data_IF_167893901368
#
_entry.id   IF_167893901368
#
_cell.length_a   1.000
_cell.length_b   1.000
_cell.length_c   1.000
_cell.angle_alpha   90.00
_cell.angle_beta   90.00
_cell.angle_gamma   90.00
#
_symmetry.space_group_name_H-M   'P 1'
#
loop_
_entity.id
_entity.type
_entity.pdbx_description
1 polymer ?
#
# COMPACT_ATOMS: atom_id res chain seq x y z
N UNK A 1 -20.59 14.98 -8.69
CA UNK A 1 -19.65 13.83 -8.93
C UNK A 1 -19.91 13.04 -7.93
N UNK A 2 -20.10 12.08 -7.87
CA UNK A 2 -20.71 10.71 -6.67
C UNK A 2 -19.86 10.99 -5.52
N UNK A 3 -19.95 10.67 -4.50
CA UNK A 3 -18.80 11.09 -3.47
C UNK A 3 -17.51 9.85 -3.68
N UNK A 4 -18.30 8.65 -3.92
CA UNK A 4 -17.21 7.52 -4.04
C UNK A 4 -16.20 7.80 -5.20
N UNK A 5 -16.18 8.40 -6.41
CA UNK A 5 -15.87 8.81 -7.28
C UNK A 5 -14.75 10.17 -7.17
N UNK A 6 -15.39 10.86 -6.37
CA UNK A 6 -14.26 11.76 -5.62
C UNK A 6 -13.19 11.75 -5.26
N UNK A 7 -13.39 10.49 -4.10
CA UNK A 7 -12.24 9.97 -3.77
C UNK A 7 -10.92 9.57 -4.20
N UNK A 8 -11.28 9.24 -5.48
CA UNK A 8 -10.35 8.58 -6.04
C UNK A 8 -9.28 9.74 -6.50
N UNK A 9 -9.91 10.65 -7.08
CA UNK A 9 -9.37 11.85 -7.59
C UNK A 9 -8.96 12.42 -6.62
N UNK A 10 -9.13 12.59 -5.39
CA UNK A 10 -8.61 13.28 -4.17
C UNK A 10 -7.00 12.78 -3.37
N UNK A 11 -7.63 11.47 -3.70
CA UNK A 11 -6.15 10.58 -2.95
C UNK A 11 -4.92 10.69 -3.75
N UNK A 12 -4.01 11.27 -3.12
CA UNK A 12 -2.29 11.85 -3.67
C UNK A 12 -1.52 11.38 -3.00
N UNK A 13 -0.86 11.38 -3.51
CA UNK A 13 0.68 10.41 -2.40
C UNK A 13 0.92 11.48 -1.11
N UNK A 14 0.98 11.33 -0.06
CA UNK A 14 1.18 12.66 1.14
C UNK A 14 2.63 12.50 1.80
N UNK A 15 3.86 13.29 2.02
CA UNK A 15 5.13 13.07 2.45
C UNK A 15 5.07 13.57 3.39
N UNK A 16 4.23 14.09 4.04
CA UNK A 16 4.75 15.29 5.18
C UNK A 16 3.65 14.92 6.14
N UNK A 17 3.51 14.85 7.33
CA UNK A 17 2.97 14.16 8.08
C UNK A 17 3.05 14.94 9.57
N UNK A 18 1.72 15.10 10.40
CA UNK A 18 1.77 15.96 11.43
C UNK A 18 2.09 14.63 12.33
N UNK A 19 2.69 15.18 13.51
CA UNK A 19 3.45 14.39 14.98
C UNK A 19 2.03 13.89 15.83
N UNK A 20 0.99 12.97 15.28
CA UNK A 20 -0.12 12.32 15.59
C UNK A 20 -0.57 11.35 15.34
N UNK A 21 -0.61 10.53 16.46
CA UNK A 21 -1.17 9.37 16.00
C UNK A 21 -2.47 8.67 15.70
N UNK A 22 -2.53 7.48 15.11
CA UNK A 22 -3.57 6.99 14.35
C UNK A 22 -4.39 6.00 15.45
N UNK A 23 -5.86 6.26 15.15
CA UNK A 23 -6.55 5.71 16.22
C UNK A 23 -6.89 4.44 15.65
N UNK A 24 -7.05 3.55 16.65
CA UNK A 24 -7.04 1.94 16.05
C UNK A 24 -7.93 1.59 15.23
N UNK A 25 -8.80 2.14 15.56
CA UNK A 25 -10.44 1.63 14.65
C UNK A 25 -10.10 2.08 12.58
N UNK A 26 -9.54 2.86 12.73
CA UNK A 26 -8.99 3.74 11.59
C UNK A 26 -8.23 3.19 10.99
N UNK A 27 -6.84 2.04 11.34
CA UNK A 27 -6.10 1.29 11.46
C UNK A 27 -7.16 -0.25 10.62
N UNK A 28 -7.60 -0.41 11.85
CA UNK A 28 -8.88 -1.67 11.09
C UNK A 28 -9.54 -1.38 9.92
N UNK A 29 -9.89 0.06 9.81
CA UNK A 29 -11.16 0.29 8.47
C UNK A 29 -9.80 0.04 7.47
N UNK A 30 -8.80 0.26 7.84
CA UNK A 30 -8.13 0.43 6.20
C UNK A 30 -7.67 -1.04 6.12
N UNK A 31 -7.71 -1.98 7.38
CA UNK A 31 -6.95 -3.12 6.60
C UNK A 31 -8.72 -4.28 6.23
N UNK A 32 -9.35 -3.57 6.70
CA UNK A 32 -10.78 -3.84 5.91
C UNK A 32 -10.80 -3.97 4.47
N UNK A 33 -11.07 -2.55 4.27
CA UNK A 33 -11.26 -2.18 3.09
C UNK A 33 -9.62 -2.81 2.16
N UNK A 34 -8.74 -2.98 2.08
CA UNK A 34 -7.73 -3.73 2.04
C UNK A 34 -7.71 -5.23 1.81
N UNK A 35 -8.59 -6.36 2.23
CA UNK A 35 -8.90 -7.09 2.32
C UNK A 35 -10.46 -7.40 1.91
N UNK A 36 -11.35 -6.16 1.19
CA UNK A 36 -12.25 -6.58 0.40
C UNK A 36 -11.65 -6.23 -0.81
N UNK A 37 -10.53 -5.88 -1.67
CA UNK A 37 -10.19 -6.52 -3.09
C UNK A 37 -10.42 -7.26 -3.27
N UNK A 38 -10.52 -8.13 -4.66
CA UNK A 38 -10.87 -9.12 -5.68
C UNK A 38 -9.35 -9.73 -5.31
N UNK A 39 -9.20 -11.28 -5.56
CA UNK A 39 -8.06 -11.72 -6.15
C UNK A 39 -8.00 -12.73 -7.26
N UNK A 40 -7.47 -13.28 -8.09
CA UNK A 40 -7.60 -14.30 -8.67
C UNK A 40 -7.69 -15.64 -7.68
N UNK A 41 -8.74 -16.12 -8.53
CA UNK A 41 -9.58 -17.50 -7.83
C UNK A 41 -9.95 -17.44 -6.35
N UNK A 42 -9.87 -16.28 -5.84
CA UNK A 42 -10.23 -15.65 -4.01
C UNK A 42 -8.93 -15.97 -3.44
N UNK A 43 -8.37 -16.66 -3.71
CA UNK A 43 -7.20 -17.08 -3.20
C UNK A 43 -6.73 -16.09 -1.42
N UNK A 44 -6.52 -15.13 -1.71
CA UNK A 44 -6.53 -13.98 -1.23
C UNK A 44 -4.80 -13.42 -0.31
N UNK A 45 -3.95 -14.13 -1.22
CA UNK A 45 -2.23 -14.01 -0.75
C UNK A 45 -1.82 -13.01 0.32
N UNK A 46 -2.45 -11.90 0.37
CA UNK A 46 -2.34 -10.93 1.27
C UNK A 46 -1.87 -10.66 2.72
N UNK A 47 -0.75 -10.31 3.15
CA UNK A 47 -0.48 -10.33 4.54
C UNK A 47 -0.27 -8.86 4.57
N UNK A 48 -0.56 -8.40 5.99
CA UNK A 48 -0.31 -6.96 6.40
C UNK A 48 0.84 -6.87 7.83
N UNK A 49 1.82 -6.52 7.65
CA UNK A 49 2.40 -6.40 8.82
C UNK A 49 1.78 -4.65 9.23
N UNK A 50 1.66 -4.67 10.23
CA UNK A 50 1.68 -3.13 10.80
C UNK A 50 2.25 -2.56 12.01
N UNK A 51 3.21 -1.91 11.63
CA UNK A 51 4.22 -1.08 12.38
C UNK A 51 4.34 0.21 12.71
N UNK A 52 3.85 0.47 14.28
CA UNK A 52 4.32 1.49 14.88
C UNK A 52 5.56 2.14 15.64
N UNK A 53 6.32 0.86 15.61
CA UNK A 53 7.44 0.95 15.97
C UNK A 53 8.35 2.16 15.51
N UNK A 54 9.16 2.68 16.44
CA UNK A 54 9.86 3.95 15.81
C UNK A 54 11.16 3.31 15.08
N UNK A 55 11.90 2.75 15.80
CA UNK A 55 13.20 2.17 15.45
C UNK A 55 12.92 1.37 14.30
N UNK A 56 12.16 0.37 13.94
CA UNK A 56 11.53 -0.58 13.05
C UNK A 56 11.18 0.65 11.62
N UNK A 57 10.23 1.42 11.75
CA UNK A 57 10.10 2.75 10.84
C UNK A 57 11.01 3.18 10.43
N UNK A 58 12.14 3.80 11.01
CA UNK A 58 13.82 4.64 10.79
C UNK A 58 14.23 3.10 9.92
N UNK A 59 14.51 2.18 10.22
CA UNK A 59 14.89 0.86 9.35
C UNK A 59 14.36 1.18 7.86
N UNK A 60 13.13 0.42 7.75
CA UNK A 60 12.46 0.67 6.99
C UNK A 60 12.90 1.80 6.09
N UNK A 61 12.60 3.04 6.38
CA UNK A 61 12.87 4.25 5.68
C UNK A 61 14.16 4.52 5.39
N UNK A 62 15.25 4.01 5.92
CA UNK A 62 16.49 3.64 5.51
C UNK A 62 17.07 3.51 4.26
N UNK A 63 16.39 2.29 4.61
CA UNK A 63 16.52 0.68 3.53
C UNK A 63 15.77 1.25 2.11
N UNK A 64 14.88 1.96 2.16
CA UNK A 64 13.99 2.66 0.63
C UNK A 64 14.96 4.20 0.44
N UNK A 65 14.94 3.87 -0.61
CA UNK A 65 15.53 5.16 -1.30
C UNK A 65 15.06 6.45 -1.47
N UNK A 66 13.53 6.79 -1.50
CA UNK A 66 12.45 7.01 -2.11
C UNK A 66 11.61 7.21 -0.96
N UNK A 67 11.53 6.76 0.55
CA UNK A 67 11.10 6.64 1.33
C UNK A 67 11.65 7.59 2.49
N UNK A 68 11.23 9.21 2.44
CA UNK A 68 11.86 10.16 2.93
C UNK A 68 10.60 10.88 4.17
N UNK A 69 9.76 10.25 4.26
CA UNK A 69 8.85 10.49 4.77
C UNK A 69 8.79 10.18 6.42
N UNK A 70 8.42 11.18 7.45
CA UNK A 70 8.65 10.56 8.53
C UNK A 70 6.88 10.32 8.97
N UNK A 71 6.57 9.14 9.26
CA UNK A 71 5.47 9.15 9.14
C UNK A 71 4.98 8.13 10.81
N UNK A 72 3.89 8.24 11.42
CA UNK A 72 3.81 7.69 12.40
C UNK A 72 3.30 6.20 12.63
N UNK A 73 3.18 5.83 11.23
CA UNK A 73 2.53 4.60 10.86
C UNK A 73 3.36 3.96 9.63
N UNK A 74 3.74 2.62 9.41
CA UNK A 74 4.11 1.79 8.33
C UNK A 74 3.06 0.83 8.15
N UNK A 75 2.66 0.36 7.15
CA UNK A 75 1.89 -0.72 6.64
C UNK A 75 2.54 -1.41 5.17
N UNK A 76 3.24 -2.55 5.92
CA UNK A 76 3.75 -3.51 5.15
C UNK A 76 2.66 -4.50 4.11
N UNK A 77 2.50 -4.50 2.98
CA UNK A 77 1.68 -5.25 2.06
C UNK A 77 2.61 -6.46 1.55
N UNK A 78 2.49 -7.24 1.81
CA UNK A 78 3.21 -8.81 1.48
C UNK A 78 2.16 -9.72 0.78
N UNK A 79 2.85 -10.78 -0.20
CA UNK A 79 2.41 -11.57 -0.83
C UNK A 79 2.78 -13.01 -0.16
N UNK A 80 1.65 -14.05 0.54
CA UNK A 80 2.38 -15.01 1.28
C UNK A 80 2.03 -16.08 -0.24
N UNK A 81 3.39 -16.26 -0.77
CA UNK A 81 3.32 -17.14 -1.86
C UNK A 81 3.39 -19.13 -1.54
N UNK A 82 3.77 -19.05 -0.03
CA UNK A 82 3.74 -20.27 0.11
C UNK A 82 3.10 -21.81 0.24
N UNK A 83 1.76 -21.63 -0.09
CA UNK A 83 0.80 -21.98 0.37
C UNK A 83 -0.59 -22.31 -0.67
N UNK A 84 -0.30 -21.05 -2.13
CA UNK A 84 -0.55 -21.36 -3.40
C UNK A 84 -0.04 -21.65 -4.47
N UNK A 85 -1.62 -22.43 -5.15
CA UNK A 85 -0.99 -23.09 -6.69
C UNK A 85 0.02 -22.63 -7.79
N UNK A 86 0.90 -23.13 -7.92
CA UNK A 86 1.92 -22.31 -8.71
C UNK A 86 1.57 -21.18 -9.78
N UNK A 87 0.52 -21.33 -10.26
CA UNK A 87 -0.11 -20.77 -11.32
C UNK A 87 -0.69 -19.55 -11.00
N UNK A 88 -0.75 -18.87 -9.60
CA UNK A 88 -1.50 -18.10 -8.91
C UNK A 88 0.23 -17.45 -8.63
N UNK A 89 0.41 -18.22 -7.71
CA UNK A 89 2.06 -17.31 -7.20
C UNK A 89 2.73 -16.86 -7.80
N UNK A 90 3.23 -17.04 -8.95
CA UNK A 90 4.45 -16.46 -9.97
C UNK A 90 3.82 -15.61 -10.74
N UNK A 91 2.41 -15.45 -10.75
CA UNK A 91 1.83 -14.59 -11.73
C UNK A 91 0.76 -13.39 -11.02
N UNK A 92 0.13 -14.11 -10.23
CA UNK A 92 -1.03 -12.65 -9.98
C UNK A 92 -0.57 -12.13 -8.27
N UNK A 93 -0.36 -12.43 -7.67
CA UNK A 93 -0.02 -12.42 -6.43
C UNK A 93 0.48 -10.34 -5.55
N UNK A 94 1.02 -10.20 -6.99
CA UNK A 94 1.53 -9.01 -7.44
C UNK A 94 0.04 -7.92 -7.50
N UNK A 95 -0.41 -8.35 -8.81
CA UNK A 95 -1.89 -7.54 -8.54
C UNK A 95 -2.87 -7.86 -7.86
N UNK A 96 -2.88 -9.15 -7.19
CA UNK A 96 -3.91 -8.88 -5.95
C UNK A 96 -3.80 -8.01 -4.66
N UNK A 97 -2.16 -7.90 -4.18
CA UNK A 97 -1.65 -7.14 -3.10
C UNK A 97 -1.99 -5.85 -3.64
N UNK A 98 -1.51 -5.48 -4.96
CA UNK A 98 -1.94 -4.43 -5.22
C UNK A 98 -3.36 -3.51 -5.10
N UNK A 99 -4.11 -4.59 -5.65
CA UNK A 99 -5.87 -4.24 -5.67
C UNK A 99 -5.91 -3.84 -4.34
N UNK A 100 -5.35 -4.43 -3.28
CA UNK A 100 -5.12 -4.42 -1.95
C UNK A 100 -4.90 -3.50 -1.21
N UNK A 101 -3.39 -2.81 -1.86
CA UNK A 101 -3.08 -1.70 -1.23
C UNK A 101 -3.56 -0.51 -1.94
N UNK A 102 -4.34 -0.44 -3.15
CA UNK A 102 -5.18 0.68 -3.51
C UNK A 102 -6.54 1.11 -2.84
N UNK A 103 -7.03 -0.41 -2.60
CA UNK A 103 -8.24 0.11 -1.22
C UNK A 103 -7.67 0.81 -0.52
N UNK A 104 -6.55 0.30 0.27
CA UNK A 104 -6.00 0.82 1.59
C UNK A 104 -6.36 2.75 1.05
N UNK A 105 -5.42 2.82 0.26
CA UNK A 105 -4.75 3.64 -0.03
C UNK A 105 -6.32 4.73 -0.61
N UNK A 106 -7.31 4.23 -0.71
CA UNK A 106 -8.55 5.17 -1.17
C UNK A 106 -9.40 5.24 0.27
N UNK A 107 -8.97 4.14 0.86
CA UNK A 107 -9.96 4.13 2.66
C UNK A 107 -9.15 4.98 3.56
N UNK A 108 -8.15 5.40 3.57
CA UNK A 108 -6.93 6.37 4.36
C UNK A 108 -7.47 7.85 4.04
N UNK A 109 -7.45 8.16 2.84
CA UNK A 109 -7.78 9.46 2.54
C UNK A 109 -9.80 9.51 2.69
N UNK A 110 -10.53 8.60 2.31
CA UNK A 110 -11.82 8.80 3.28
C UNK A 110 -12.29 9.34 4.71
N UNK A 111 -10.89 9.15 5.39
CA UNK A 111 -10.79 8.09 7.02
C UNK A 111 -9.98 9.74 7.20
N UNK A 112 -9.70 10.75 6.74
CA UNK A 112 -8.86 11.66 6.69
C UNK A 112 -7.40 11.73 6.59
N UNK A 113 -6.73 10.73 6.80
CA UNK A 113 -5.44 9.71 6.52
C UNK A 113 -4.56 10.34 5.22
N UNK A 114 -3.31 10.52 5.27
CA UNK A 114 -2.89 10.57 3.63
C UNK A 114 -1.21 9.44 4.09
N UNK A 115 -1.00 9.21 2.72
CA UNK A 115 -0.55 8.00 2.62
C UNK A 115 0.30 7.83 1.54
N UNK A 116 1.93 7.82 1.71
CA UNK A 116 2.77 7.25 0.05
C UNK A 116 2.87 5.96 0.29
N UNK A 117 2.74 5.38 -1.06
CA UNK A 117 3.02 4.10 -1.45
C UNK A 117 4.73 3.94 -1.73
N UNK A 118 5.56 3.43 -0.87
CA UNK A 118 7.12 3.19 -1.04
C UNK A 118 7.08 1.68 -1.92
N UNK A 119 7.67 1.56 -3.18
CA UNK A 119 7.68 0.42 -3.55
C UNK A 119 8.94 -1.14 -3.35
N UNK A 120 8.73 -1.80 -2.93
CA UNK A 120 9.72 -3.06 -2.71
C UNK A 120 10.12 -4.09 -3.49
N UNK A 121 9.02 -4.78 -3.81
CA UNK A 121 9.26 -5.41 -5.14
C UNK A 121 9.17 -4.82 -6.61
N UNK A 122 9.48 -5.19 -7.12
CA UNK A 122 10.43 -6.75 -7.51
C UNK A 122 12.19 -6.28 -6.89
N UNK A 123 12.89 -5.09 -6.09
CA UNK A 123 13.88 -4.69 -6.39
C UNK A 123 14.45 -5.98 -5.05
N UNK A 124 15.28 -6.84 -5.40
CA UNK A 124 15.53 -7.91 -4.45
C UNK A 124 16.43 -6.92 -3.28
N UNK A 125 17.36 -6.06 -3.51
CA UNK A 125 17.86 -5.37 -2.79
C UNK A 125 16.91 -5.19 -1.38
N UNK A 126 15.67 -4.48 -1.64
CA UNK A 126 14.76 -4.13 -0.69
C UNK A 126 14.08 -5.08 0.35
N UNK A 127 13.27 -6.23 -1.02
CA UNK A 127 13.06 -7.85 -0.47
C UNK A 127 13.54 -7.74 0.48
N UNK A 128 14.88 -8.11 0.46
CA UNK A 128 16.04 -8.66 1.34
C UNK A 128 15.68 -7.60 2.68
N UNK A 129 16.15 -6.68 2.49
CA UNK A 129 16.20 -6.14 4.08
C UNK A 129 14.93 -6.16 4.58
N UNK A 130 14.24 -5.27 3.76
CA UNK A 130 12.91 -5.67 4.40
C UNK A 130 12.02 -6.44 5.04
N UNK A 131 12.16 -8.16 4.73
CA UNK A 131 12.01 -9.26 5.03
C UNK A 131 12.73 -9.20 6.42
N UNK A 132 14.04 -9.58 6.03
CA UNK A 132 14.76 -9.25 7.58
C UNK A 132 14.76 -8.08 8.38
N UNK A 133 13.97 -7.20 8.45
CA UNK A 133 13.86 -6.08 9.68
C UNK A 133 12.13 -6.12 10.04
N UNK A 134 11.69 -6.98 9.27
CA UNK A 134 9.95 -7.32 9.72
C UNK A 134 9.92 -8.65 10.29
N UNK A 135 11.29 -10.05 9.74
CA UNK A 135 11.56 -11.57 10.31
C UNK A 135 10.17 -12.09 9.48
N UNK A 136 10.39 -11.57 7.82
CA UNK A 136 8.98 -12.46 7.54
C UNK A 136 9.48 -13.62 7.27
N UNK A 137 7.95 -14.87 7.34
CA UNK A 137 9.30 -16.46 7.17
C UNK A 137 9.20 -16.53 5.73
N UNK A 138 9.56 -17.55 5.26
CA UNK A 138 9.71 -18.23 4.16
C UNK A 138 8.70 -18.14 3.26
N UNK A 139 8.37 -17.42 2.15
CA UNK A 139 7.29 -17.50 1.26
C UNK A 139 6.36 -16.49 0.94
N UNK A 140 7.10 -15.62 2.42
CA UNK A 140 6.05 -13.80 2.53
C UNK A 140 6.74 -12.79 2.46
N UNK A 141 6.57 -12.34 1.07
CA UNK A 141 7.26 -11.67 -0.18
C UNK A 141 7.23 -9.94 0.19
N UNK A 142 7.37 -9.10 0.89
CA UNK A 142 6.68 -7.65 0.63
C UNK A 142 6.60 -7.12 -0.64
N UNK A 143 5.66 -6.86 -0.95
CA UNK A 143 5.14 -5.68 -2.50
C UNK A 143 5.93 -4.90 -1.69
N UNK A 144 5.25 -3.98 -0.70
CA UNK A 144 5.65 -2.17 -0.57
C UNK A 144 5.29 -2.09 0.61
N UNK A 145 6.06 -0.84 0.81
CA UNK A 145 5.56 -0.27 2.62
C UNK A 145 4.81 0.96 2.28
N UNK A 146 4.05 1.27 2.39
CA UNK A 146 3.07 2.19 3.11
C UNK A 146 2.94 3.07 4.20
N UNK A 147 3.61 4.70 4.06
CA UNK A 147 3.91 5.15 4.77
C UNK A 147 2.50 5.91 5.31
N UNK A 148 1.67 6.48 6.46
CA UNK A 148 0.37 7.02 6.57
C UNK A 148 0.34 7.74 8.12
N UNK A 149 -0.59 8.82 7.81
CA UNK A 149 -0.54 9.58 9.05
C UNK A 149 -1.44 10.84 8.79
N UNK A 150 -1.71 11.69 9.58
CA UNK A 150 -2.43 13.01 9.07
C UNK A 150 -1.23 13.56 8.44
N UNK A 151 -1.97 14.07 7.26
CA UNK A 151 -1.41 15.25 6.69
C UNK A 151 -0.89 16.27 6.71
N UNK A 152 0.35 16.80 6.79
CA UNK A 152 0.53 18.01 6.90
C UNK A 152 1.37 19.11 5.76
N UNK A 153 0.37 18.42 4.32
CA UNK A 153 0.44 19.45 3.27
C UNK A 153 -0.84 19.07 2.78
N UNK A 154 -0.97 19.72 1.54
CA UNK A 154 -2.39 19.85 1.00
C UNK A 154 -1.98 19.33 -0.70
N UNK A 155 -2.73 19.02 -1.05
CA UNK A 155 -2.34 18.75 -2.47
C UNK A 155 -3.84 18.56 -3.42
N UNK A 156 -3.98 19.19 -4.76
CA UNK A 156 -4.99 19.14 -5.41
C UNK A 156 -5.60 18.11 -5.74
N UNK A 157 -6.77 17.75 -6.01
CA UNK A 157 -7.16 16.81 -6.56
C UNK A 157 -6.93 16.59 -7.98
N UNK A 158 -7.15 15.13 -8.78
CA UNK A 158 -6.43 15.21 -10.06
C UNK A 158 -6.70 14.24 -10.53
N UNK A 159 -6.70 14.40 -11.83
CA UNK A 159 -6.88 13.34 -13.07
C UNK A 159 -5.87 12.74 -14.26
N UNK A 160 -5.65 12.09 -14.37
CA UNK A 160 -4.67 12.06 -15.45
C UNK A 160 -5.07 11.26 -16.50
N UNK A 161 -6.39 11.28 -17.00
CA UNK A 161 -7.06 11.10 -18.40
C UNK A 161 -6.50 11.74 -19.47
N UNK A 162 -6.24 11.11 -20.34
CA UNK A 162 -5.87 10.82 -21.95
C UNK A 162 -6.45 10.23 -22.88
N UNK A 163 -7.33 11.04 -23.46
CA UNK A 163 -8.01 10.46 -24.51
C UNK A 163 -7.43 9.74 -25.24
N UNK A 164 -6.33 9.81 -25.91
CA UNK A 164 -5.47 8.73 -26.91
C UNK A 164 -5.13 7.69 -26.10
N UNK A 165 -5.02 7.58 -25.35
CA UNK A 165 -5.43 6.58 -24.67
C UNK A 165 -6.25 5.65 -24.38
N UNK A 166 -7.20 5.84 -24.80
CA UNK A 166 -8.42 5.16 -24.88
C UNK A 166 -9.02 4.86 -26.30
N UNK A 167 -9.11 3.13 -26.21
CA UNK A 167 -8.98 2.87 -27.70
C UNK A 167 -10.58 2.20 -28.04
N UNK A 168 -11.28 2.24 -28.60
CA UNK A 168 -12.50 1.10 -28.93
C UNK A 168 -12.29 0.04 -29.62
N UNK A 169 -12.86 -0.71 -29.28
CA UNK A 169 -12.84 -2.16 -30.13
C UNK A 169 -11.60 -2.80 -30.43
N UNK A 170 -10.46 -2.16 -31.12
CA UNK A 170 -9.03 -2.33 -31.43
C UNK A 170 -7.88 -1.20 -31.19
N UNK A 171 -6.81 -1.35 -30.67
CA UNK A 171 -6.00 -0.78 -30.65
C UNK A 171 -5.41 0.53 -32.00
#
# INVERSE_FOLDING_TARGET
>A
MEQSIKLIFERRSIRKFQDKKIEEEKIELMLKAAMAAPTAMNYQPWEFVVINDETKISQIRSSLTFAKSLAPLVICVCGNVGGVSRLVKDRFWVQDCSAATENMLLAATGLGLGTVWCGVYPITMYVKRISEILQLPTGVIPLNAIFVGYPAEEKEARTQYKAEKVHFNSY
#
